data_IF_722933284048
#
_entry.id   IF_722933284048
#
_cell.length_a   1.000
_cell.length_b   1.000
_cell.length_c   1.000
_cell.angle_alpha   90.00
_cell.angle_beta   90.00
_cell.angle_gamma   90.00
#
_symmetry.space_group_name_H-M   'P 1'
#
loop_
_entity.id
_entity.type
_entity.pdbx_description
1 polymer ?
#
# COMPACT_ATOMS: atom_id res chain seq x y z
N UNK A 1 -35.63 -6.84 -0.28
CA UNK A 1 -34.38 -6.81 -0.10
C UNK A 1 -33.31 -7.31 0.79
N UNK A 2 -32.35 -7.93 0.47
CA UNK A 2 -31.55 -8.57 1.60
C UNK A 2 -30.65 -7.38 2.40
N UNK A 3 -30.74 -7.23 3.82
CA UNK A 3 -29.75 -6.12 4.21
C UNK A 3 -28.59 -6.77 3.97
N UNK A 4 -27.65 -5.30 3.94
CA UNK A 4 -26.17 -5.06 3.91
C UNK A 4 -25.80 -5.51 5.17
N UNK A 5 -24.44 -6.43 4.52
CA UNK A 5 -23.64 -7.40 6.20
C UNK A 5 -23.13 -6.26 6.57
N UNK A 6 -23.06 -5.93 7.73
CA UNK A 6 -21.46 -4.84 8.00
C UNK A 6 -20.35 -5.15 7.44
N UNK A 7 -20.24 -5.63 7.53
CA UNK A 7 -18.71 -6.49 6.72
C UNK A 7 -18.75 -5.94 5.22
N UNK A 8 -19.76 -5.84 4.65
CA UNK A 8 -20.02 -5.89 3.13
C UNK A 8 -19.50 -4.09 3.20
N UNK A 9 -19.89 -3.14 3.98
CA UNK A 9 -20.22 -1.99 4.56
C UNK A 9 -18.50 -1.52 4.64
N UNK A 10 -18.32 -2.20 5.59
CA UNK A 10 -16.45 -1.82 5.80
C UNK A 10 -15.82 -1.96 4.82
N UNK A 11 -15.98 -3.43 4.14
CA UNK A 11 -15.10 -3.51 2.67
C UNK A 11 -15.74 -2.45 1.76
N UNK A 12 -16.46 -2.05 1.37
CA UNK A 12 -17.08 -1.15 0.49
C UNK A 12 -16.14 0.40 0.97
N UNK A 13 -16.68 0.71 2.20
CA UNK A 13 -16.07 2.11 2.61
C UNK A 13 -14.25 1.66 2.15
N UNK A 14 -13.91 1.08 2.81
CA UNK A 14 -12.24 0.47 2.83
C UNK A 14 -11.59 0.62 1.66
N UNK A 15 -12.21 0.11 0.30
CA UNK A 15 -11.94 0.19 -0.74
C UNK A 15 -12.14 1.66 -1.33
N UNK A 16 -12.99 2.20 -0.99
CA UNK A 16 -13.16 3.93 -1.34
C UNK A 16 -12.62 4.68 -1.19
N UNK A 17 -11.86 4.50 0.33
CA UNK A 17 -11.06 5.15 0.82
C UNK A 17 -10.26 5.00 0.16
N UNK A 18 -9.16 3.90 0.42
CA UNK A 18 -8.06 3.25 -0.88
C UNK A 18 -8.17 4.01 -1.67
N UNK A 19 -9.19 4.20 -2.90
CA UNK A 19 -9.06 4.50 -3.95
C UNK A 19 -8.97 6.11 -3.94
N UNK A 20 -9.53 6.51 -3.12
CA UNK A 20 -9.01 7.84 -2.18
C UNK A 20 -7.62 8.65 -2.07
N UNK A 21 -7.64 7.79 -1.21
CA UNK A 21 -5.85 7.75 -0.90
C UNK A 21 -4.87 7.83 -1.98
N UNK A 22 -5.32 6.83 -2.86
CA UNK A 22 -4.11 6.63 -3.56
C UNK A 22 -4.50 7.33 -4.64
N UNK A 23 -5.62 8.38 -5.30
CA UNK A 23 -5.34 8.99 -5.95
C UNK A 23 -4.75 10.43 -5.55
N UNK A 24 -5.10 10.69 -4.06
CA UNK A 24 -4.67 12.00 -3.72
C UNK A 24 -2.58 11.58 -3.66
N UNK A 25 -2.24 10.42 -3.62
CA UNK A 25 -0.49 9.78 -3.41
C UNK A 25 -0.10 10.34 -4.41
N UNK A 26 -1.08 9.68 -5.87
CA UNK A 26 0.10 9.53 -7.26
C UNK A 26 -0.10 11.47 -7.72
N UNK A 27 -1.13 12.41 -6.99
CA UNK A 27 -0.89 13.85 -7.63
C UNK A 27 0.20 14.36 -7.05
N UNK A 28 0.18 13.79 -5.28
CA UNK A 28 1.42 14.58 -4.50
C UNK A 28 3.08 14.21 -5.29
N UNK A 29 2.82 12.28 -5.48
CA UNK A 29 4.14 12.44 -5.92
C UNK A 29 4.47 12.72 -7.49
N UNK A 30 3.60 13.10 -7.88
CA UNK A 30 3.61 14.12 -9.37
C UNK A 30 4.17 15.45 -9.35
N UNK A 31 3.45 15.81 -8.28
CA UNK A 31 4.44 17.16 -7.44
C UNK A 31 5.49 17.49 -7.00
N UNK A 32 6.02 16.00 -6.55
CA UNK A 32 7.49 16.31 -6.01
C UNK A 32 8.54 15.59 -7.14
N UNK A 33 8.17 15.73 -8.06
CA UNK A 33 8.94 15.17 -8.82
C UNK A 33 10.50 15.49 -9.48
N UNK A 34 10.75 16.54 -8.92
CA UNK A 34 12.35 17.13 -9.25
C UNK A 34 12.70 17.20 -7.87
N UNK A 35 12.06 17.28 -7.03
CA UNK A 35 12.86 17.32 -5.40
C UNK A 35 13.46 15.87 -4.69
N UNK A 36 12.61 14.44 -5.08
CA UNK A 36 12.67 13.32 -4.21
C UNK A 36 13.06 12.36 -5.78
N UNK A 37 13.60 11.67 -5.17
CA UNK A 37 13.90 10.30 -6.11
C UNK A 37 12.72 9.34 -6.04
N UNK A 38 12.20 8.63 -6.67
CA UNK A 38 11.36 7.58 -6.31
C UNK A 38 11.62 6.86 -5.74
N UNK A 39 12.57 5.78 -5.95
CA UNK A 39 13.02 5.02 -4.69
C UNK A 39 13.18 5.29 -3.25
N UNK A 40 13.73 6.80 -3.05
CA UNK A 40 13.40 7.19 -1.65
C UNK A 40 12.11 7.52 -0.97
N UNK A 41 11.34 7.77 -1.80
CA UNK A 41 10.01 7.70 -1.74
C UNK A 41 10.20 6.34 -1.39
N UNK A 42 9.90 5.53 -2.17
CA UNK A 42 9.17 3.89 -1.89
C UNK A 42 9.65 3.36 -0.45
N UNK A 43 10.91 3.90 -0.48
CA UNK A 43 11.86 3.18 0.53
C UNK A 43 11.32 3.93 1.85
N UNK A 44 11.41 5.44 1.80
CA UNK A 44 10.20 6.02 3.25
C UNK A 44 9.07 5.45 3.99
N UNK A 45 7.82 5.23 2.75
CA UNK A 45 6.98 5.07 2.82
C UNK A 45 6.79 3.49 3.62
N UNK A 46 7.76 2.66 3.05
CA UNK A 46 7.48 1.47 3.57
C UNK A 46 7.62 1.28 5.00
N UNK A 47 8.50 2.40 5.82
CA UNK A 47 9.26 2.61 7.35
C UNK A 47 7.96 2.72 7.94
N UNK A 48 6.99 4.14 6.90
CA UNK A 48 6.05 4.58 7.29
C UNK A 48 4.95 3.94 7.82
N UNK A 49 4.64 2.85 6.79
CA UNK A 49 3.75 1.96 6.92
C UNK A 49 3.99 0.56 7.70
N UNK A 50 5.46 0.00 8.14
CA UNK A 50 5.37 -0.58 8.90
C UNK A 50 5.34 -0.30 10.91
N UNK A 51 5.61 0.86 10.74
CA UNK A 51 5.73 1.56 12.20
C UNK A 51 4.57 1.72 12.47
N UNK A 52 3.18 2.39 11.48
CA UNK A 52 1.93 2.11 11.95
C UNK A 52 1.65 0.72 11.57
N UNK A 53 1.50 -0.30 10.97
CA UNK A 53 1.07 -1.88 10.96
C UNK A 53 1.33 -1.80 12.60
N UNK A 54 2.50 -2.35 13.02
CA UNK A 54 3.17 -2.34 13.91
C UNK A 54 2.18 -1.77 15.32
N UNK A 55 2.21 -0.17 15.61
CA UNK A 55 1.05 0.29 16.04
C UNK A 55 -0.02 -0.49 16.24
N UNK A 56 -0.78 -0.36 14.82
CA UNK A 56 -1.79 -1.14 14.93
C UNK A 56 -2.21 -2.69 15.17
N UNK A 57 -1.30 -3.72 15.16
CA UNK A 57 -0.99 -4.75 16.14
C UNK A 57 -0.82 -4.82 17.21
N UNK A 58 0.44 -3.62 17.61
CA UNK A 58 0.09 -3.77 19.70
C UNK A 58 -1.32 -3.18 19.98
N UNK A 59 -1.75 -2.12 19.27
CA UNK A 59 -2.92 -1.48 19.84
C UNK A 59 -4.15 -2.55 20.07
N UNK A 60 -4.13 -3.31 19.35
CA UNK A 60 -5.77 -4.02 19.12
C UNK A 60 -5.79 -5.41 20.02
N UNK A 61 -4.88 -4.87 21.60
CA UNK A 61 -5.77 -5.18 22.17
C UNK A 61 -5.87 -7.41 22.37
N UNK A 62 -5.25 -7.77 21.57
CA UNK A 62 -5.19 -9.24 20.97
C UNK A 62 -5.64 -10.38 22.59
N UNK A 63 -6.72 -10.86 22.20
CA UNK A 63 -6.93 -11.68 23.17
C UNK A 63 -5.79 -12.95 23.35
N UNK A 64 -5.36 -13.04 21.49
CA UNK A 64 -4.62 -15.15 21.76
C UNK A 64 -3.15 -14.63 21.09
N UNK A 65 -2.27 -14.92 21.21
CA UNK A 65 -0.74 -15.13 20.75
C UNK A 65 -0.49 -14.62 19.41
N UNK A 66 0.37 -13.61 19.05
CA UNK A 66 0.51 -13.96 17.36
C UNK A 66 1.85 -14.58 17.07
N UNK A 67 0.99 -16.23 16.86
CA UNK A 67 1.83 -16.91 16.30
C UNK A 67 1.65 -16.59 14.31
N UNK A 68 2.60 -16.86 13.69
CA UNK A 68 2.62 -16.80 12.33
C UNK A 68 3.51 -18.00 12.31
N UNK A 69 3.31 -18.95 11.70
CA UNK A 69 4.17 -19.84 11.10
C UNK A 69 4.87 -19.20 9.89
N UNK A 70 6.50 -19.97 10.52
CA UNK A 70 7.60 -19.56 9.44
C UNK A 70 7.46 -19.77 7.96
N UNK A 71 6.66 -20.69 7.77
CA UNK A 71 6.64 -21.11 6.34
C UNK A 71 5.37 -19.44 5.98
N UNK A 72 4.64 -19.63 6.39
CA UNK A 72 3.92 -17.95 6.27
C UNK A 72 4.42 -16.95 6.43
N UNK A 73 5.32 -16.47 6.92
CA UNK A 73 6.51 -15.58 7.27
C UNK A 73 7.10 -15.47 5.69
N UNK A 74 8.18 -16.56 5.42
CA UNK A 74 8.40 -16.73 4.40
C UNK A 74 7.92 -16.21 2.85
N UNK A 75 6.58 -17.08 2.66
CA UNK A 75 5.80 -16.38 1.40
C UNK A 75 5.40 -14.76 1.80
N UNK A 76 4.40 -14.56 2.44
CA UNK A 76 4.76 -13.37 2.97
C UNK A 76 5.79 -12.12 2.73
N UNK A 77 6.44 -12.23 3.20
CA UNK A 77 8.15 -11.40 2.95
C UNK A 77 8.37 -11.60 1.09
N UNK A 78 7.98 -12.83 0.56
CA UNK A 78 7.81 -12.90 -0.97
C UNK A 78 7.27 -11.73 -1.93
N UNK A 79 6.25 -12.02 -1.15
CA UNK A 79 5.08 -11.45 -1.58
C UNK A 79 5.24 -9.77 -1.64
N UNK A 80 4.99 -9.34 -0.23
CA UNK A 80 5.63 -8.11 -0.23
C UNK A 80 7.00 -7.45 -0.81
N UNK A 81 7.98 -8.55 -0.95
CA UNK A 81 8.92 -7.75 -1.64
C UNK A 81 8.78 -7.93 -3.18
N UNK A 82 8.27 -8.63 -3.89
CA UNK A 82 7.49 -8.39 -5.17
C UNK A 82 6.86 -7.74 -5.84
N UNK A 83 5.90 -7.27 -4.75
CA UNK A 83 5.00 -6.26 -4.74
C UNK A 83 5.12 -4.93 -4.48
N UNK A 84 5.55 -5.11 -3.15
CA UNK A 84 5.62 -3.72 -2.62
C UNK A 84 7.14 -3.23 -2.94
N UNK A 85 7.71 -3.65 -2.70
CA UNK A 85 9.19 -3.19 -3.24
C UNK A 85 9.22 -3.05 -4.53
N UNK A 86 9.36 -4.25 -5.46
CA UNK A 86 9.58 -4.04 -6.51
C UNK A 86 8.73 -3.42 -7.51
N UNK A 87 7.37 -3.86 -7.55
CA UNK A 87 6.16 -3.47 -8.14
C UNK A 87 5.82 -1.69 -8.07
N UNK A 88 6.11 -1.07 -6.67
CA UNK A 88 5.97 -0.31 -6.48
C UNK A 88 7.48 1.55 -6.85
N UNK A 89 8.26 0.34 -6.80
CA UNK A 89 9.22 1.22 -7.17
C UNK A 89 9.24 1.56 -8.50
N UNK A 90 9.56 0.30 -9.40
CA UNK A 90 8.97 0.55 -11.08
C UNK A 90 7.59 1.20 -11.24
N UNK A 91 6.53 1.48 -10.52
CA UNK A 91 5.50 2.34 -10.71
C UNK A 91 6.40 3.67 -10.85
N UNK A 92 6.70 3.98 -9.72
CA UNK A 92 6.77 5.59 -9.33
C UNK A 92 7.85 5.62 -10.44
N UNK A 93 8.97 4.50 -11.05
CA UNK A 93 9.67 5.02 -12.22
C UNK A 93 9.09 5.38 -13.38
N UNK A 94 8.37 4.64 -13.44
CA UNK A 94 7.32 5.41 -14.75
C UNK A 94 6.71 6.05 -14.63
N UNK A 95 5.72 6.61 -13.43
CA UNK A 95 5.38 7.87 -13.66
C UNK A 95 6.42 9.14 -13.78
N UNK A 96 7.70 8.88 -13.14
CA UNK A 96 8.29 9.71 -13.32
C UNK A 96 8.99 10.21 -15.01
N UNK A 97 9.34 8.86 -15.75
CA UNK A 97 9.34 9.10 -17.11
C UNK A 97 8.62 9.11 -18.18
N UNK A 98 7.21 8.85 -17.55
CA UNK A 98 5.71 8.66 -18.79
C UNK A 98 4.98 9.93 -18.07
N UNK A 99 5.22 9.88 -17.19
CA UNK A 99 3.86 10.61 -16.42
C UNK A 99 2.36 10.00 -15.86
N UNK A 100 2.11 10.43 -14.67
CA UNK A 100 0.88 9.42 -13.88
C UNK A 100 -0.11 9.25 -15.21
N UNK A 101 -0.77 9.72 -16.07
CA UNK A 101 -1.62 9.86 -17.23
C UNK A 101 -1.69 8.48 -18.27
N UNK A 102 0.07 7.94 -18.24
CA UNK A 102 0.19 7.00 -18.98
C UNK A 102 0.31 6.02 -18.11
N UNK A 103 1.34 6.09 -17.30
CA UNK A 103 2.06 4.94 -16.16
C UNK A 103 0.35 3.89 -15.28
N UNK A 104 -0.56 4.91 -15.13
CA UNK A 104 -1.36 4.29 -14.41
C UNK A 104 -2.46 3.35 -14.96
N UNK A 105 -2.54 3.62 -16.54
CA UNK A 105 -3.76 2.47 -17.37
C UNK A 105 -3.09 1.47 -17.62
N UNK A 106 -1.71 1.70 -17.96
CA UNK A 106 -0.28 0.14 -17.87
C UNK A 106 -0.63 -0.62 -17.05
N UNK A 107 -0.48 -0.30 -15.84
CA UNK A 107 -0.59 -0.79 -14.50
C UNK A 107 -1.67 -1.68 -13.83
N UNK A 108 -3.08 -1.66 -14.44
CA UNK A 108 -4.10 -1.95 -14.18
C UNK A 108 -4.45 -2.59 -14.90
#
# INVERSE_FOLDING_TARGET
MAPLSPDLIIGVVSGLLHAFFFAISVNIYKGQREGIHPVAVSALKMWVAFLLMGFIVLVTLRTSALQVPMDNVVILSISMITSMVVGDTLYLLSQERIGVAYAYPISN
#
